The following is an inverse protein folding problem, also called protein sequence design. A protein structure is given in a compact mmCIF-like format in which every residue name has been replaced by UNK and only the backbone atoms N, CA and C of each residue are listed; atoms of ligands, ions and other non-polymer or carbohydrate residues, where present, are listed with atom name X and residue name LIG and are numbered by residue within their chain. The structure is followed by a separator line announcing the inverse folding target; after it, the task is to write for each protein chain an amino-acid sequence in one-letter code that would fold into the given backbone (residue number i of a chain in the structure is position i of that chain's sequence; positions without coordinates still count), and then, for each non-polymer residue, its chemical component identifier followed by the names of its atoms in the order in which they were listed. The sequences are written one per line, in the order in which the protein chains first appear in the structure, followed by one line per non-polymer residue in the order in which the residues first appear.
data_IF_985800907788
#
_entry.id   IF_985800907788
#
_cell.length_a   1.000
_cell.length_b   1.000
_cell.length_c   1.000
_cell.angle_alpha   90.00
_cell.angle_beta   90.00
_cell.angle_gamma   90.00
#
_symmetry.space_group_name_H-M   'P 1'
#
loop_
_entity.id
_entity.type
_entity.pdbx_description
1 polymer ?
#
# COMPACT_ATOMS: atom_id res chain seq x y z
N UNK A 1 1.73 2.36 -8.55
CA UNK A 1 2.98 2.22 -8.77
C UNK A 1 3.22 0.71 -9.40
N UNK A 2 4.14 0.64 -10.77
CA UNK A 2 5.00 -0.69 -11.14
C UNK A 2 5.56 -1.82 -10.59
N UNK A 3 5.22 -2.43 -10.55
CA UNK A 3 6.08 -3.62 -9.55
C UNK A 3 7.85 -3.46 -9.50
N UNK A 4 8.16 -2.61 -10.77
CA UNK A 4 9.80 -2.15 -10.74
C UNK A 4 10.00 -1.24 -10.01
N UNK A 5 8.88 -0.10 -9.92
CA UNK A 5 9.06 1.14 -9.04
C UNK A 5 8.99 0.90 -7.84
N UNK A 6 8.13 0.04 -7.49
CA UNK A 6 7.80 -0.69 -6.15
C UNK A 6 9.39 -0.80 -5.59
N UNK A 7 9.77 -2.16 -6.39
CA UNK A 7 11.68 -2.10 -6.22
C UNK A 7 12.30 -1.11 -5.87
N UNK A 8 12.00 0.08 -6.56
CA UNK A 8 13.21 1.10 -6.62
C UNK A 8 13.04 1.92 -5.10
N UNK A 9 11.62 2.41 -5.18
CA UNK A 9 10.69 2.95 -4.08
C UNK A 9 11.19 2.09 -2.56
N UNK A 10 11.49 0.67 -2.78
CA UNK A 10 11.87 -0.01 -1.55
C UNK A 10 13.60 0.32 -1.29
N UNK A 11 14.22 0.41 -2.52
CA UNK A 11 15.79 0.26 -2.37
C UNK A 11 15.72 2.17 -2.04
N UNK A 12 15.37 3.19 -2.36
CA UNK A 12 14.93 4.50 -1.95
C UNK A 12 15.05 4.73 -0.40
N UNK A 13 13.64 3.96 -0.15
CA UNK A 13 13.72 3.67 1.02
C UNK A 13 15.02 3.12 2.03
N UNK A 14 15.39 2.28 1.84
CA UNK A 14 16.51 1.17 2.13
C UNK A 14 18.10 2.29 2.84
N UNK A 15 18.07 3.27 0.86
CA UNK A 15 18.94 3.91 1.26
C UNK A 15 19.61 5.62 2.21
N UNK A 16 17.59 5.88 2.43
CA UNK A 16 17.61 6.73 3.36
C UNK A 16 17.25 6.32 5.31
N UNK A 17 17.21 4.99 5.36
CA UNK A 17 17.42 4.68 6.53
C UNK A 17 18.76 3.76 6.80
N UNK A 18 19.23 3.42 5.97
CA UNK A 18 21.05 3.24 6.23
C UNK A 18 21.48 4.74 6.43
N UNK A 19 21.19 5.67 5.58
CA UNK A 19 21.70 7.27 6.30
C UNK A 19 21.71 7.22 7.85
N UNK A 20 20.02 7.41 7.84
CA UNK A 20 19.95 7.58 9.22
C UNK A 20 20.19 6.56 10.45
N UNK A 21 20.96 5.25 10.00
CA UNK A 21 21.55 4.30 11.04
C UNK A 21 23.10 4.81 11.51
N UNK A 22 23.76 5.61 10.16
CA UNK A 22 24.93 5.80 10.32
C UNK A 22 25.51 7.19 9.94
N UNK A 23 24.62 8.19 10.61
CA UNK A 23 24.52 9.63 10.40
C UNK A 23 25.93 9.92 11.03
N UNK A 24 26.29 9.06 12.54
CA UNK A 24 27.70 10.14 13.30
C UNK A 24 28.87 9.44 12.27
N UNK A 25 28.79 8.37 11.19
CA UNK A 25 29.69 7.99 10.47
C UNK A 25 29.84 9.04 8.98
N UNK A 26 28.78 9.34 9.00
CA UNK A 26 28.61 10.16 7.07
C UNK A 26 28.84 11.87 7.80
N UNK A 27 28.90 12.00 8.97
CA UNK A 27 29.02 13.57 9.91
C UNK A 27 29.89 14.30 8.99
N UNK A 28 31.10 13.20 8.61
CA UNK A 28 32.49 14.03 8.20
C UNK A 28 32.35 14.88 6.98
N UNK A 29 30.98 14.38 5.77
CA UNK A 29 30.69 15.65 4.93
C UNK A 29 29.37 15.92 5.17
N UNK A 30 29.29 17.27 5.10
CA UNK A 30 27.99 18.40 5.91
C UNK A 30 27.29 17.89 4.40
N UNK A 31 27.57 17.99 3.25
CA UNK A 31 27.25 18.05 2.10
C UNK A 31 25.81 17.05 2.47
N UNK A 32 26.41 15.47 3.10
CA UNK A 32 25.01 14.68 2.80
C UNK A 32 23.98 15.07 3.47
N UNK A 33 23.74 15.60 4.40
CA UNK A 33 22.26 16.39 5.07
C UNK A 33 21.29 16.40 4.67
N UNK A 34 21.96 18.07 3.60
CA UNK A 34 20.83 18.64 2.47
C UNK A 34 20.28 17.39 1.72
N UNK A 35 21.13 16.57 1.01
CA UNK A 35 20.65 15.78 0.06
C UNK A 35 20.26 14.34 0.19
N UNK A 36 20.22 13.97 1.88
CA UNK A 36 19.35 13.25 2.13
C UNK A 36 18.03 13.59 2.65
N UNK A 37 17.83 15.15 3.02
CA UNK A 37 16.35 15.98 3.45
C UNK A 37 15.77 15.70 2.30
N UNK A 38 16.74 16.00 1.26
CA UNK A 38 15.84 16.26 -0.16
C UNK A 38 15.33 14.82 -0.43
N UNK A 39 16.21 13.59 -0.80
CA UNK A 39 15.92 12.65 -0.58
C UNK A 39 14.80 12.16 0.02
N UNK A 40 14.44 12.61 1.47
CA UNK A 40 12.76 12.20 2.39
C UNK A 40 12.01 12.72 1.96
N UNK A 41 11.99 14.54 1.28
CA UNK A 41 11.14 14.90 0.67
C UNK A 41 10.53 14.19 -0.62
N UNK A 42 11.05 13.82 -1.25
CA UNK A 42 10.79 12.88 -2.94
C UNK A 42 10.11 12.18 -2.48
N UNK A 43 10.54 11.06 -1.46
CA UNK A 43 9.64 9.92 -0.85
C UNK A 43 8.90 10.13 -0.09
N UNK A 44 8.75 11.31 0.35
CA UNK A 44 7.32 11.26 1.43
C UNK A 44 6.37 12.27 -0.08
N UNK A 45 6.58 13.02 -0.89
CA UNK A 45 5.79 12.89 -2.41
C UNK A 45 5.81 11.72 -2.83
N UNK A 46 6.29 11.52 -3.15
CA UNK A 46 5.98 9.96 -3.68
C UNK A 46 4.96 9.46 -3.00
N UNK A 47 4.88 8.82 -1.56
CA UNK A 47 3.94 7.69 -1.06
C UNK A 47 2.99 8.90 -0.95
N UNK A 48 2.70 10.07 -0.90
CA UNK A 48 1.46 11.22 -0.54
C UNK A 48 0.82 10.89 -2.01
N UNK A 49 1.22 10.97 -3.00
CA UNK A 49 0.50 10.68 -4.66
C UNK A 49 0.36 8.79 -4.94
N UNK A 50 1.12 8.36 -4.29
CA UNK A 50 0.47 6.55 -4.40
C UNK A 50 -0.78 6.49 -3.83
N UNK A 51 -0.64 6.75 -2.73
CA UNK A 51 -1.96 7.10 -1.48
C UNK A 51 -3.11 7.58 -2.82
N UNK A 52 -2.80 8.98 -3.17
CA UNK A 52 -3.65 9.25 -3.74
C UNK A 52 -4.48 8.31 -5.03
N UNK A 53 -3.30 7.76 -5.73
CA UNK A 53 -3.59 6.81 -6.86
C UNK A 53 -4.33 6.07 -6.59
N UNK A 54 -3.88 5.15 -5.50
CA UNK A 54 -4.78 4.08 -4.95
C UNK A 54 -6.20 4.11 -4.27
N UNK A 55 -6.56 5.11 -4.43
CA UNK A 55 -7.57 5.65 -3.83
C UNK A 55 -8.95 4.96 -4.26
N UNK A 56 -9.72 4.41 -3.00
CA UNK A 56 -11.26 3.53 -3.56
C UNK A 56 -11.97 5.08 -3.61
N UNK A 57 -12.38 4.93 -4.63
CA UNK A 57 -13.38 6.13 -5.43
C UNK A 57 -14.77 5.77 -5.22
N UNK A 58 -15.61 4.73 -5.26
CA UNK A 58 -16.45 3.87 -4.84
C UNK A 58 -17.64 4.92 -3.78
N UNK A 59 -17.02 5.47 -2.96
CA UNK A 59 -17.36 6.28 -1.61
C UNK A 59 -18.28 7.45 -2.52
N UNK A 60 -17.78 8.03 -3.24
CA UNK A 60 -18.15 9.39 -4.17
C UNK A 60 -19.26 9.12 -4.54
N UNK A 61 -19.35 7.99 -5.57
CA UNK A 61 -20.59 7.19 -6.63
C UNK A 61 -21.85 7.10 -5.70
N UNK A 62 -21.46 6.43 -4.66
CA UNK A 62 -22.64 6.18 -3.77
C UNK A 62 -23.41 7.87 -2.66
N UNK A 63 -22.16 8.12 -2.27
CA UNK A 63 -22.64 10.15 -1.71
C UNK A 63 -23.59 10.83 -2.89
N UNK A 64 -22.91 10.89 -4.42
CA UNK A 64 -23.74 11.48 -5.12
C UNK A 64 -24.89 10.59 -5.42
N UNK A 65 -25.35 9.25 -5.36
CA UNK A 65 -26.60 8.72 -5.69
C UNK A 65 -27.50 9.01 -4.28
N UNK A 66 -27.19 9.03 -3.08
CA UNK A 66 -27.59 9.46 -2.14
C UNK A 66 -28.36 10.48 -1.94
N UNK A 67 -27.48 11.48 -1.99
CA UNK A 67 -28.01 12.82 -2.08
C UNK A 67 -28.98 13.34 -3.43
N UNK A 68 -28.66 12.57 -4.65
CA UNK A 68 -29.91 12.71 -5.85
C UNK A 68 -31.04 12.53 -5.34
N UNK A 69 -31.37 10.45 -4.58
CA UNK A 69 -32.58 10.21 -4.57
C UNK A 69 -33.21 11.44 -2.98
N UNK A 70 -32.42 11.94 -2.61
CA UNK A 70 -32.66 12.26 -1.29
C UNK A 70 -33.59 14.02 -2.28
N UNK A 71 -33.11 14.64 -3.29
CA UNK A 71 -33.66 15.36 -3.85
C UNK A 71 -34.60 15.26 -4.37
N UNK A 72 -34.75 14.08 -5.34
CA UNK A 72 -35.85 13.18 -5.91
C UNK A 72 -37.35 13.33 -5.15
N UNK A 73 -37.39 12.94 -3.86
CA UNK A 73 -37.96 12.63 -2.56
C UNK A 73 -38.55 13.37 -2.60
N UNK A 74 -37.66 14.47 -2.26
CA UNK A 74 -38.62 15.85 -1.45
C UNK A 74 -38.68 16.53 -2.73
N UNK A 75 -38.35 16.77 -3.88
CA UNK A 75 -38.99 17.08 -5.08
C UNK A 75 -40.20 17.01 -5.49
N UNK A 76 -40.25 15.41 -5.16
CA UNK A 76 -41.72 14.97 -5.86
C UNK A 76 -42.93 15.27 -4.90
N UNK A 77 -42.55 15.04 -3.42
CA UNK A 77 -43.53 15.35 -2.10
C UNK A 77 -43.90 16.96 -2.40
N UNK A 78 -43.15 17.82 -2.92
CA UNK A 78 -43.62 19.42 -2.96
C UNK A 78 -44.10 19.47 -4.20
N UNK A 79 -44.10 18.69 -5.49
CA UNK A 79 -44.25 18.53 -6.72
C UNK A 79 -46.10 18.19 -6.71
N UNK A 80 -46.18 17.11 -5.88
CA UNK A 80 -47.95 16.08 -5.43
C UNK A 80 -48.02 17.26 -4.98
N UNK A 81 -47.90 17.80 -3.71
CA UNK A 81 -48.80 18.84 -2.80
C UNK A 81 -49.32 20.35 -3.49
N UNK A 82 -47.97 21.01 -4.79
CA UNK A 82 -48.35 22.17 -5.46
C UNK A 82 -48.95 21.64 -6.64
N UNK A 83 -49.18 19.96 -6.99
CA UNK A 83 -50.35 20.01 -7.95
C UNK A 83 -51.89 19.69 -7.10
N UNK A 84 -51.72 18.73 -6.16
CA UNK A 84 -52.92 18.32 -5.72
C UNK A 84 -53.78 19.87 -4.96
N UNK A 85 -53.42 20.82 -4.53
CA UNK A 85 -53.35 22.45 -4.40
C UNK A 85 -53.78 23.06 -5.63
N UNK A 86 -53.48 23.06 -7.14
CA UNK A 86 -54.04 23.29 -8.06
C UNK A 86 -54.98 22.92 -8.47
N UNK A 87 -55.10 21.35 -8.57
CA UNK A 87 -56.02 20.66 -8.81
C UNK A 87 -57.40 20.84 -7.86
N UNK A 88 -57.28 21.12 -6.49
CA UNK A 88 -58.45 21.62 -5.92
C UNK A 88 -59.35 22.89 -6.53
N UNK A 89 -58.18 23.90 -6.64
CA UNK A 89 -58.59 25.06 -6.99
C UNK A 89 -58.98 25.66 -8.51
N UNK A 90 -58.96 24.07 -9.16
CA UNK A 90 -58.62 24.89 -10.68
C UNK A 90 -58.32 25.62 -11.14
N UNK A 91 -56.80 25.67 -11.06
CA UNK A 91 -55.47 26.15 -12.02
C UNK A 91 -54.98 25.06 -12.62
N UNK A 92 -55.70 25.19 -13.75
CA UNK A 92 -54.81 24.37 -14.94
C UNK A 92 -52.96 24.68 -15.19
N UNK A 93 -52.94 25.76 -15.01
CA UNK A 93 -51.56 26.61 -15.11
C UNK A 93 -50.66 26.24 -14.29
N UNK A 94 -50.79 26.09 -12.72
CA UNK A 94 -50.27 25.95 -11.69
C UNK A 94 -49.88 24.09 -11.43
N UNK A 95 -51.07 23.22 -12.02
CA UNK A 95 -51.47 22.24 -12.00
C UNK A 95 -49.96 21.32 -13.04
N UNK A 96 -50.52 21.98 -14.06
CA UNK A 96 -49.14 21.71 -15.59
C UNK A 96 -47.36 22.17 -15.17
N UNK A 97 -47.31 23.21 -14.53
CA UNK A 97 -46.34 23.42 -13.86
C UNK A 97 -45.36 22.69 -13.03
N UNK A 98 -46.29 22.45 -12.09
CA UNK A 98 -45.90 21.30 -11.27
C UNK A 98 -45.84 19.89 -11.11
N UNK A 99 -46.90 19.35 -12.13
CA UNK A 99 -47.04 17.76 -12.22
C UNK A 99 -45.75 17.30 -13.27
N UNK A 100 -44.95 16.99 -12.09
CA UNK A 100 -43.91 15.23 -12.61
C UNK A 100 -44.31 14.33 -12.34
N UNK A 101 -44.50 13.56 -12.94
CA UNK A 101 -44.55 11.99 -12.93
C UNK A 101 -43.14 11.44 -11.88
N UNK A 102 -43.61 10.15 -11.24
CA UNK A 102 -42.51 9.62 -10.42
C UNK A 102 -41.56 8.64 -11.85
N UNK A 103 -41.88 8.65 -12.08
CA UNK A 103 -40.71 8.35 -13.28
C UNK A 103 -39.84 9.29 -14.44
N UNK A 104 -40.60 10.79 -14.88
CA UNK A 104 -39.77 11.55 -14.80
C UNK A 104 -38.55 11.69 -13.70
N UNK A 105 -38.73 11.66 -12.44
CA UNK A 105 -37.27 12.22 -11.63
C UNK A 105 -36.65 11.14 -11.81
N UNK A 106 -36.55 10.12 -12.23
CA UNK A 106 -35.52 9.08 -12.14
C UNK A 106 -34.69 9.38 -13.40
N UNK A 107 -35.65 9.76 -14.37
CA UNK A 107 -35.14 9.31 -16.06
C UNK A 107 -34.38 10.82 -16.48
N UNK A 108 -34.47 12.17 -15.54
CA UNK A 108 -33.64 13.10 -15.73
C UNK A 108 -32.34 12.95 -15.43
N UNK A 109 -31.27 14.26 -16.55
CA UNK A 109 -29.69 14.45 -15.66
C UNK A 109 -30.17 14.82 -14.96
N UNK A 110 -28.52 14.68 -14.05
CA UNK A 110 -28.35 15.43 -13.32
C UNK A 110 -28.32 17.44 -13.13
N UNK A 111 -27.70 17.53 -14.29
CA UNK A 111 -28.37 19.00 -14.59
C UNK A 111 -29.81 19.27 -14.60
N UNK A 112 -30.56 18.18 -15.59
CA UNK A 112 -32.12 18.94 -15.76
C UNK A 112 -32.84 18.35 -14.22
N UNK A 113 -32.14 17.78 -13.34
CA UNK A 113 -32.94 17.36 -12.14
C UNK A 113 -32.71 18.69 -11.08
N UNK A 114 -31.56 18.88 -11.18
CA UNK A 114 -31.32 20.61 -10.49
C UNK A 114 -32.38 21.49 -11.08
N UNK A 115 -32.46 21.68 -12.41
CA UNK A 115 -33.31 22.49 -12.65
C UNK A 115 -34.92 22.37 -12.33
N UNK A 116 -35.46 21.71 -12.43
CA UNK A 116 -36.79 20.68 -11.99
C UNK A 116 -36.76 20.93 -11.03
N UNK A 117 -35.97 20.78 -9.70
CA UNK A 117 -36.27 20.31 -8.44
C UNK A 117 -35.97 22.11 -7.98
N UNK A 118 -35.43 23.08 -8.76
CA UNK A 118 -35.92 24.67 -8.47
C UNK A 118 -36.55 25.37 -9.12
N UNK A 119 -36.97 24.62 -9.94
CA UNK A 119 -38.74 25.54 -10.57
C UNK A 119 -39.41 25.16 -9.40
N UNK A 120 -39.89 23.54 -9.07
CA UNK A 120 -40.71 23.31 -8.05
C UNK A 120 -40.63 23.72 -6.36
N UNK A 121 -39.14 23.60 -5.96
CA UNK A 121 -38.81 24.75 -4.56
C UNK A 121 -39.19 25.88 -5.07
N UNK A 122 -39.17 26.89 -5.97
CA UNK A 122 -39.73 28.18 -6.32
C UNK A 122 -41.12 28.50 -6.49
N UNK A 123 -41.62 27.17 -6.95
CA UNK A 123 -43.26 27.12 -7.02
C UNK A 123 -44.26 26.72 -5.68
N UNK A 124 -43.20 25.92 -4.58
CA UNK A 124 -43.61 25.72 -3.31
C UNK A 124 -43.28 26.89 -2.31
N UNK A 125 -41.95 27.69 -2.75
CA UNK A 125 -41.62 28.75 -1.71
C UNK A 125 -42.87 29.81 -1.99
N UNK A 126 -43.29 30.12 -3.49
CA UNK A 126 -44.69 30.82 -3.77
C UNK A 126 -45.57 30.58 -3.11
N UNK A 127 -46.16 29.58 -2.71
CA UNK A 127 -47.52 28.77 -2.52
C UNK A 127 -47.27 28.18 -0.89
N UNK A 128 -46.15 28.64 0.03
CA UNK A 128 -46.10 27.70 0.94
C UNK A 128 -47.43 27.57 2.00
N UNK A 129 -48.27 28.68 2.31
CA UNK A 129 -49.21 28.79 3.34
C UNK A 129 -50.32 27.31 2.66
N UNK A 130 -50.41 27.24 1.32
CA UNK A 130 -51.95 26.94 0.70
C UNK A 130 -51.37 24.89 0.74
N UNK A 131 -49.97 25.09 0.30
CA UNK A 131 -50.14 23.86 0.40
C UNK A 131 -49.63 22.93 1.42
N UNK A 132 -49.67 23.68 2.73
CA UNK A 132 -49.71 22.97 3.64
C UNK A 132 -50.72 21.75 4.19
N UNK A 133 -51.82 22.22 3.93
CA UNK A 133 -52.80 21.16 3.82
C UNK A 133 -52.91 19.86 3.01
N UNK A 134 -51.63 20.01 1.89
CA UNK A 134 -51.41 18.79 0.99
C UNK A 134 -50.34 18.10 1.82
N UNK A 135 -49.70 18.29 2.43
CA UNK A 135 -48.56 17.01 2.74
C UNK A 135 -47.42 18.04 2.88
N UNK A 136 -47.28 19.30 2.60
CA UNK A 136 -45.78 19.80 2.37
C UNK A 136 -45.81 21.39 2.84
N UNK A 137 -45.23 21.63 4.14
CA UNK A 137 -44.71 22.68 4.21
C UNK A 137 -43.51 23.46 4.04
N UNK A 138 -43.26 24.67 4.67
CA UNK A 138 -42.08 25.30 4.83
C UNK A 138 -40.84 24.93 5.12
N UNK A 139 -40.74 24.08 5.93
CA UNK A 139 -40.04 22.91 6.41
C UNK A 139 -39.54 22.16 5.10
N UNK A 140 -39.95 21.65 4.35
CA UNK A 140 -39.94 20.87 3.83
C UNK A 140 -38.81 21.66 2.25
N UNK A 141 -39.54 22.94 2.68
CA UNK A 141 -39.47 23.72 1.01
C UNK A 141 -37.67 24.09 1.20
N UNK A 142 -37.50 24.54 2.51
CA UNK A 142 -36.09 25.12 3.06
C UNK A 142 -35.34 23.33 3.07
N UNK A 143 -35.75 22.20 2.80
CA UNK A 143 -34.68 21.10 3.17
C UNK A 143 -34.51 20.61 1.67
N UNK A 144 -35.40 20.54 0.84
CA UNK A 144 -35.21 20.84 -0.97
C UNK A 144 -34.34 21.72 -0.87
N UNK A 145 -33.81 22.95 -0.33
CA UNK A 145 -33.14 23.82 -1.01
C UNK A 145 -31.65 23.44 -0.07
N UNK A 146 -31.57 23.18 0.74
CA UNK A 146 -29.95 22.48 1.68
C UNK A 146 -29.81 21.05 0.38
N UNK A 147 -30.59 20.43 0.63
CA UNK A 147 -30.53 19.75 -0.39
C UNK A 147 -29.75 19.63 -1.47
N UNK A 148 -30.86 20.55 -2.56
CA UNK A 148 -30.06 21.17 -3.92
C UNK A 148 -28.61 21.59 -4.24
N UNK A 149 -28.83 22.80 -2.55
CA UNK A 149 -27.01 23.01 -2.62
C UNK A 149 -26.48 21.93 -2.31
N UNK A 150 -26.44 20.89 -1.55
CA UNK A 150 -25.62 19.50 -1.06
C UNK A 150 -25.22 18.78 -2.30
N UNK A 151 -26.46 18.65 -3.07
CA UNK A 151 -26.41 17.85 -4.58
C UNK A 151 -25.10 18.30 -6.14
N UNK A 152 -25.52 19.83 -5.94
CA UNK A 152 -24.69 20.58 -6.64
C UNK A 152 -23.32 20.73 -6.14
N UNK A 153 -22.91 21.03 -5.20
CA UNK A 153 -21.60 20.22 -4.64
C UNK A 153 -20.29 19.40 -4.83
N UNK A 154 -21.83 18.12 -5.37
CA UNK A 154 -21.29 16.80 -5.07
C UNK A 154 -21.05 16.61 -6.66
N UNK A 155 -22.11 16.84 -7.74
CA UNK A 155 -22.34 16.59 -8.57
C UNK A 155 -21.00 15.99 -9.70
N UNK A 156 -19.93 16.92 -9.55
CA UNK A 156 -18.87 16.87 -10.14
C UNK A 156 -17.70 16.07 -9.60
N UNK A 157 -17.64 15.83 -8.34
CA UNK A 157 -16.93 15.09 -7.40
C UNK A 157 -16.25 13.73 -8.19
N UNK A 158 -17.48 13.05 -8.13
CA UNK A 158 -16.88 11.49 -8.79
C UNK A 158 -15.64 11.59 -10.19
N UNK A 159 -16.11 12.63 -11.13
CA UNK A 159 -15.25 13.27 -12.07
C UNK A 159 -13.54 13.64 -11.47
N UNK A 160 -13.78 14.53 -10.52
CA UNK A 160 -12.73 15.32 -10.01
C UNK A 160 -12.04 14.19 -9.44
N UNK A 161 -12.23 13.36 -8.68
CA UNK A 161 -11.44 12.63 -7.97
C UNK A 161 -11.19 11.61 -9.01
N UNK A 162 -11.77 10.77 -10.31
CA UNK A 162 -11.14 10.36 -11.19
C UNK A 162 -9.43 10.92 -12.13
N UNK A 163 -9.81 12.11 -11.98
CA UNK A 163 -8.93 13.20 -12.55
C UNK A 163 -7.79 13.43 -11.73
N UNK A 164 -7.95 13.63 -10.30
CA UNK A 164 -7.26 13.91 -9.49
C UNK A 164 -6.26 12.47 -9.79
N UNK A 165 -6.63 11.35 -9.88
CA UNK A 165 -6.34 10.20 -9.68
C UNK A 165 -5.39 9.75 -10.80
N UNK A 166 -5.65 9.75 -11.75
CA UNK A 166 -4.66 10.18 -13.10
C UNK A 166 -3.63 10.88 -12.98
N UNK A 167 -3.78 12.37 -13.02
CA UNK A 167 -2.59 12.94 -12.60
C UNK A 167 -1.58 12.53 -11.22
N UNK A 168 -2.28 11.92 -10.46
CA UNK A 168 -1.05 11.44 -9.35
C UNK A 168 -0.36 10.14 -9.84
N UNK A 169 -1.01 9.62 -10.79
CA UNK A 169 -0.29 8.40 -11.68
C UNK A 169 0.42 9.07 -12.54
N UNK A 170 0.26 9.73 -13.21
CA UNK A 170 1.48 10.64 -13.93
C UNK A 170 2.63 10.83 -13.51
N UNK A 171 2.38 11.73 -12.23
CA UNK A 171 3.24 12.24 -10.87
C UNK A 171 4.26 10.92 -10.43
N UNK A 172 3.94 9.89 -10.54
CA UNK A 172 4.28 8.79 -9.64
C UNK A 172 6.06 8.32 -10.49
N UNK A 173 6.35 8.03 -12.29
CA UNK A 173 7.37 8.25 -12.57
C UNK A 173 7.95 9.07 -12.89
N UNK A 174 7.50 10.51 -12.50
CA UNK A 174 8.55 11.82 -12.64
C UNK A 174 9.13 11.89 -11.11
N UNK A 175 8.16 11.86 -10.22
CA UNK A 175 8.96 11.83 -8.82
C UNK A 175 9.95 10.67 -8.72
N UNK A 176 9.89 9.24 -9.39
CA UNK A 176 10.84 8.48 -9.34
C UNK A 176 12.15 8.95 -9.99
N UNK A 177 12.07 9.60 -11.22
CA UNK A 177 12.68 10.26 -11.93
C UNK A 177 13.96 11.26 -11.29
N UNK A 178 13.17 12.29 -10.70
CA UNK A 178 13.56 13.06 -9.82
C UNK A 178 14.43 11.96 -8.53
N UNK A 179 13.80 11.54 -8.27
CA UNK A 179 14.85 10.63 -7.31
C UNK A 179 16.31 9.66 -7.74
N UNK A 180 16.26 9.38 -9.18
CA UNK A 180 16.88 8.72 -9.82
C UNK A 180 18.46 9.72 -10.37
N UNK A 181 17.75 10.75 -10.53
CA UNK A 181 18.76 12.43 -10.88
C UNK A 181 19.35 12.28 -9.70
N UNK A 182 18.45 12.65 -8.47
CA UNK A 182 19.18 13.05 -7.76
C UNK A 182 20.03 12.08 -7.01
N UNK A 183 19.87 10.79 -7.05
CA UNK A 183 21.18 9.29 -6.79
C UNK A 183 22.32 9.72 -7.55
N UNK A 184 21.91 9.69 -9.07
CA UNK A 184 23.06 9.37 -10.10
C UNK A 184 24.13 10.82 -10.05
N UNK A 185 23.52 11.99 -10.18
CA UNK A 185 24.27 12.92 -10.36
C UNK A 185 24.84 13.71 -8.75
N UNK A 186 24.00 13.67 -7.90
CA UNK A 186 24.84 13.73 -6.81
C UNK A 186 25.32 13.15 -5.14
N UNK A 187 24.23 12.21 -4.81
CA UNK A 187 24.54 11.74 -3.50
C UNK A 187 24.96 10.22 -3.96
N UNK A 188 25.27 9.63 -5.19
CA UNK A 188 26.40 8.74 -5.23
C UNK A 188 28.02 9.34 -5.66
N UNK A 189 27.86 10.40 -6.21
CA UNK A 189 29.01 11.15 -6.23
C UNK A 189 29.83 11.69 -5.13
N UNK A 190 29.13 12.11 -4.20
CA UNK A 190 29.38 12.63 -2.89
C UNK A 190 29.93 11.63 -1.92
N UNK A 191 28.82 9.93 -2.11
CA UNK A 191 29.34 8.83 -1.45
C UNK A 191 30.95 8.34 -1.71
N UNK A 192 31.04 8.50 -2.99
CA UNK A 192 32.37 8.07 -3.43
C UNK A 192 33.91 8.58 -3.04
N UNK A 193 33.46 9.82 -2.08
CA UNK A 193 34.62 10.00 -0.94
C UNK A 193 34.90 9.19 0.10
N UNK A 194 33.79 8.23 0.54
CA UNK A 194 34.23 7.51 1.71
C UNK A 194 34.71 5.94 0.54
N UNK A 195 35.31 5.79 -0.36
CA UNK A 195 35.52 4.86 -0.94
C UNK A 195 37.18 4.35 -0.19
N UNK A 196 37.69 5.63 -0.23
CA UNK A 196 38.80 5.13 0.21
C UNK A 196 38.78 5.73 1.39
N UNK A 197 37.95 6.27 2.33
CA UNK A 197 38.44 7.07 3.95
C UNK A 197 37.92 5.63 4.51
N UNK A 198 36.56 5.41 4.40
CA UNK A 198 35.95 4.29 5.12
C UNK A 198 35.15 3.50 3.97
N UNK A 199 36.42 2.40 3.30
CA UNK A 199 35.51 1.64 2.25
C UNK A 199 34.64 0.30 2.52
N UNK A 200 34.31 0.10 3.98
CA UNK A 200 33.00 -0.57 4.65
C UNK A 200 31.93 0.26 4.20
N UNK A 201 32.05 1.55 4.95
CA UNK A 201 30.76 2.24 4.37
C UNK A 201 30.52 2.19 3.24
N UNK A 202 31.68 2.31 2.52
CA UNK A 202 30.81 3.08 1.06
C UNK A 202 30.82 1.38 0.19
N UNK A 203 31.02 0.62 0.73
CA UNK A 203 30.06 -0.92 0.21
C UNK A 203 28.89 -1.13 1.14
N UNK A 204 28.90 -0.99 2.12
CA UNK A 204 27.66 -0.71 2.74
C UNK A 204 26.06 0.12 1.98
N UNK A 205 26.88 1.11 1.68
CA UNK A 205 26.03 1.95 0.79
C UNK A 205 25.44 1.35 -0.82
N UNK A 206 26.37 0.90 -1.05
CA UNK A 206 26.39 0.44 -2.86
C UNK A 206 25.33 -0.92 -2.47
N UNK A 207 25.63 -1.84 -1.51
CA UNK A 207 23.79 -3.28 -0.93
C UNK A 207 23.06 -2.55 -0.50
N UNK A 208 23.11 -0.58 -0.15
CA UNK A 208 21.77 0.23 0.33
C UNK A 208 21.38 0.09 -1.10
N UNK A 209 21.91 0.69 -1.89
CA UNK A 209 21.54 0.83 -3.53
C UNK A 209 21.19 -0.11 -4.62
N UNK A 210 21.74 -1.53 -3.91
CA UNK A 210 21.32 -2.62 -5.00
C UNK A 210 19.63 -2.62 -4.67
N UNK A 211 18.87 -2.60 -6.19
CA UNK A 211 17.70 -2.91 -6.22
C UNK A 211 17.05 -4.48 -6.37
N UNK A 212 16.66 -5.18 -5.13
CA UNK A 212 15.83 -6.28 -4.45
C UNK A 212 15.10 -6.70 -5.06
N UNK A 213 15.02 -7.25 -6.58
CA UNK A 213 13.93 -7.49 -7.47
C UNK A 213 13.57 -8.91 -6.39
N UNK A 214 13.05 -9.19 -5.52
CA UNK A 214 13.52 -10.29 -5.08
C UNK A 214 12.02 -10.81 -4.04
N UNK A 215 11.09 -10.95 -4.65
CA UNK A 215 9.99 -11.80 -4.39
C UNK A 215 9.90 -13.15 -4.31
N UNK A 216 10.94 -13.55 -4.87
CA UNK A 216 11.23 -14.99 -4.70
C UNK A 216 12.29 -15.80 -3.62
N UNK A 217 11.34 -16.00 -2.67
CA UNK A 217 12.03 -17.27 -2.19
C UNK A 217 13.26 -18.44 -2.86
N UNK A 218 14.29 -18.26 -2.67
CA UNK A 218 15.50 -18.99 -3.03
C UNK A 218 14.96 -20.33 -2.77
N UNK A 219 14.92 -21.33 -3.54
CA UNK A 219 14.33 -22.36 -2.93
C UNK A 219 15.64 -23.11 -2.13
N UNK A 220 15.10 -23.72 -1.19
CA UNK A 220 16.05 -24.27 -0.29
C UNK A 220 17.01 -25.32 -1.14
N UNK A 221 18.37 -25.17 -1.19
CA UNK A 221 19.36 -26.34 -1.90
C UNK A 221 18.89 -27.76 -1.23
N UNK A 222 18.41 -27.70 -0.25
CA UNK A 222 18.11 -29.42 0.71
C UNK A 222 17.11 -28.97 1.24
N UNK A 223 15.46 -30.03 1.24
CA UNK A 223 14.76 -30.35 2.27
C UNK A 223 14.77 -31.87 2.93
N UNK A 224 15.08 -31.95 4.15
CA UNK A 224 15.33 -33.29 5.11
C UNK A 224 14.88 -33.57 6.30
N UNK A 225 13.81 -34.55 6.26
CA UNK A 225 13.33 -34.59 8.01
C UNK A 225 14.37 -35.92 8.54
N UNK A 226 14.27 -35.48 9.76
CA UNK A 226 15.29 -36.20 10.63
C UNK A 226 14.41 -36.87 11.83
N UNK A 227 14.89 -38.00 11.49
CA UNK A 227 13.99 -38.82 12.64
C UNK A 227 14.40 -38.68 14.38
N UNK A 228 13.59 -38.71 14.98
CA UNK A 228 14.31 -38.59 16.68
C UNK A 228 15.14 -39.61 16.36
N UNK A 229 16.43 -39.20 17.50
CA UNK A 229 17.67 -39.71 18.10
C UNK A 229 18.65 -40.13 16.68
N UNK A 230 18.77 -39.52 15.78
CA UNK A 230 19.29 -39.57 14.74
C UNK A 230 20.26 -38.90 14.29
N UNK A 231 21.71 -38.69 13.65
CA UNK A 231 22.01 -37.72 13.17
C UNK A 231 22.45 -38.35 11.26
N UNK A 232 22.31 -37.18 11.02
CA UNK A 232 22.18 -36.83 9.63
C UNK A 232 23.13 -36.12 8.34
N UNK A 233 23.45 -36.63 7.94
CA UNK A 233 24.44 -35.73 6.52
C UNK A 233 22.78 -34.70 6.16
N UNK A 234 23.29 -33.64 5.94
CA UNK A 234 21.79 -32.89 5.14
C UNK A 234 23.17 -31.77 3.90
N UNK A 235 23.74 -32.08 4.02
CA UNK A 235 24.99 -31.46 2.30
C UNK A 235 25.99 -32.35 2.50
N UNK A 236 26.19 -32.48 1.62
CA UNK A 236 27.82 -32.88 1.52
C UNK A 236 28.19 -31.90 -0.25
N UNK A 237 29.35 -31.64 0.52
CA UNK A 237 30.16 -30.12 -0.04
C UNK A 237 31.87 -31.62 -0.97
N UNK A 238 31.50 -30.67 -2.43
CA UNK A 238 32.58 -31.91 -2.86
C UNK A 238 34.06 -31.50 -2.35
N UNK A 239 34.22 -29.93 -2.50
CA UNK A 239 35.47 -29.29 -1.17
C UNK A 239 34.91 -28.16 -0.77
N UNK A 240 35.88 -28.23 0.62
CA UNK A 240 35.58 -27.34 1.89
C UNK A 240 36.32 -26.28 0.89
N UNK A 241 34.92 -25.03 1.74
CA UNK A 241 35.85 -23.61 1.59
C UNK A 241 35.17 -22.72 2.37
N UNK A 242 36.05 -22.10 3.13
CA UNK A 242 35.75 -21.11 4.16
C UNK A 242 35.12 -20.03 3.90
N UNK A 243 34.28 -19.46 2.92
CA UNK A 243 33.62 -18.87 2.78
C UNK A 243 32.01 -19.17 1.84
N UNK A 244 31.73 -20.69 2.39
CA UNK A 244 30.47 -21.21 2.15
C UNK A 244 29.64 -20.91 3.31
N UNK A 245 28.22 -20.23 2.94
CA UNK A 245 27.44 -19.73 3.49
C UNK A 245 26.42 -20.33 4.00
N UNK A 246 26.36 -21.12 5.22
CA UNK A 246 25.09 -22.13 5.36
C UNK A 246 24.15 -21.41 6.27
N UNK A 247 22.93 -21.60 5.76
CA UNK A 247 21.68 -20.92 6.14
C UNK A 247 20.56 -22.21 6.87
N UNK A 248 20.55 -23.01 7.49
CA UNK A 248 19.35 -23.82 7.88
C UNK A 248 18.35 -23.17 8.71
N UNK A 249 17.02 -23.47 8.88
CA UNK A 249 15.64 -23.23 8.97
C UNK A 249 15.13 -24.79 9.89
N UNK A 250 14.81 -24.69 10.78
CA UNK A 250 14.15 -25.93 11.54
C UNK A 250 12.76 -25.50 11.21
N UNK A 251 11.83 -26.25 10.65
CA UNK A 251 10.74 -26.43 10.59
C UNK A 251 9.54 -27.14 11.79
N UNK A 252 10.21 -27.58 12.31
CA UNK A 252 9.82 -28.69 13.78
C UNK A 252 9.70 -27.71 15.18
N UNK A 253 9.30 -28.38 16.06
CA UNK A 253 8.70 -27.69 17.03
C UNK A 253 9.89 -28.08 18.42
N UNK A 254 10.94 -28.96 18.07
CA UNK A 254 12.22 -29.54 18.91
C UNK A 254 13.51 -28.75 18.44
N UNK A 255 14.48 -28.56 19.02
CA UNK A 255 15.47 -28.45 18.67
C UNK A 255 16.76 -29.38 18.48
N UNK A 256 17.13 -28.88 17.35
CA UNK A 256 18.29 -29.60 16.83
C UNK A 256 19.24 -29.22 17.10
N UNK A 257 20.31 -29.88 16.58
CA UNK A 257 21.95 -29.42 16.38
C UNK A 257 22.79 -29.35 15.48
N UNK A 258 23.46 -28.81 14.41
CA UNK A 258 23.97 -28.62 13.33
C UNK A 258 25.33 -28.22 13.43
N UNK A 259 26.09 -29.06 12.53
CA UNK A 259 27.98 -28.70 12.98
C UNK A 259 28.49 -29.37 11.53
N UNK A 260 29.77 -28.81 11.16
CA UNK A 260 30.23 -29.05 10.08
C UNK A 260 31.48 -30.13 10.13
N UNK A 261 31.20 -31.32 9.52
CA UNK A 261 32.17 -32.60 9.82
C UNK A 261 33.20 -33.10 8.91
N UNK A 262 33.81 -34.16 9.11
CA UNK A 262 34.66 -34.36 8.15
C UNK A 262 34.37 -36.10 7.39
N UNK A 263 33.27 -36.75 8.17
CA UNK A 263 32.49 -37.72 8.15
C UNK A 263 31.20 -37.83 8.30
N UNK A 264 30.76 -38.40 7.64
CA UNK A 264 29.13 -38.41 6.89
C UNK A 264 28.23 -38.74 8.52
N UNK A 265 28.44 -39.76 9.18
CA UNK A 265 27.87 -40.13 10.76
C UNK A 265 28.68 -39.74 12.04
N UNK A 266 29.54 -39.04 11.96
CA UNK A 266 30.40 -37.96 13.09
C UNK A 266 29.60 -36.61 13.12
N UNK A 267 29.03 -36.17 14.33
CA UNK A 267 29.06 -34.49 15.07
C UNK A 267 30.05 -34.02 14.96
N UNK A 268 30.41 -32.87 14.16
CA UNK A 268 31.39 -31.92 13.85
C UNK A 268 31.73 -31.20 15.24
N UNK A 269 32.85 -30.29 15.62
CA UNK A 269 33.40 -30.46 16.55
C UNK A 269 33.13 -28.81 17.30
N UNK A 270 31.60 -28.26 16.82
CA UNK A 270 31.23 -27.08 17.33
C UNK A 270 29.84 -27.19 16.61
N UNK A 271 28.74 -27.95 17.30
CA UNK A 271 27.97 -28.22 17.62
C UNK A 271 26.49 -27.12 17.63
N UNK A 272 25.92 -26.58 16.63
CA UNK A 272 25.44 -25.16 17.03
C UNK A 272 23.66 -25.47 17.56
N UNK A 273 23.17 -24.95 18.59
CA UNK A 273 21.87 -25.09 18.72
C UNK A 273 21.16 -24.40 17.98
N UNK A 274 19.94 -25.27 17.31
CA UNK A 274 18.66 -24.56 16.14
C UNK A 274 17.41 -24.94 17.24
N UNK A 275 16.97 -23.93 17.92
CA UNK A 275 15.32 -24.32 18.18
C UNK A 275 14.87 -23.88 17.19
N UNK A 276 13.15 -24.74 17.98
CA UNK A 276 12.05 -25.09 16.96
C UNK A 276 11.66 -23.82 16.59
N UNK A 277 11.43 -23.94 14.87
CA UNK A 277 10.85 -22.64 14.34
C UNK A 277 12.29 -21.45 13.65
N UNK A 278 13.34 -21.58 14.54
CA UNK A 278 14.81 -20.98 14.38
C UNK A 278 14.75 -20.86 13.23
N UNK A 279 15.53 -19.99 12.56
CA UNK A 279 16.49 -20.05 11.38
C UNK A 279 18.08 -19.23 11.75
N UNK A 280 18.92 -20.14 11.52
CA UNK A 280 20.43 -19.47 12.06
C UNK A 280 21.47 -20.01 10.78
N UNK A 281 21.93 -18.62 10.35
CA UNK A 281 23.18 -18.67 9.09
C UNK A 281 24.78 -18.44 10.02
N UNK A 282 25.68 -19.35 9.67
CA UNK A 282 26.75 -19.32 9.63
C UNK A 282 27.83 -19.27 8.40
N UNK A 283 28.91 -19.09 8.59
CA UNK A 283 29.97 -19.50 7.79
C UNK A 283 30.56 -20.80 8.18
N UNK A 284 31.14 -21.76 6.69
CA UNK A 284 32.13 -22.74 7.19
C UNK A 284 32.69 -22.47 8.11
N UNK A 285 33.73 -21.77 7.74
CA UNK A 285 35.11 -21.10 8.79
C UNK A 285 34.37 -21.09 10.03
N UNK A 286 33.75 -20.66 10.27
CA UNK A 286 32.73 -20.61 11.92
C UNK A 286 31.89 -21.72 12.40
N UNK A 287 32.00 -22.96 11.63
CA UNK A 287 31.59 -24.09 12.47
C UNK A 287 32.29 -24.83 12.33
N UNK A 288 33.51 -25.22 12.00
CA UNK A 288 35.00 -26.21 11.70
C UNK A 288 35.93 -25.58 11.18
N UNK A 289 37.24 -25.72 10.97
CA UNK A 289 38.14 -25.70 10.14
C UNK A 289 38.50 -26.24 9.04
N UNK A 290 37.80 -27.57 8.87
CA UNK A 290 37.69 -28.26 7.91
C UNK A 290 36.15 -29.42 8.07
N UNK A 291 35.83 -30.03 6.87
CA UNK A 291 34.90 -30.60 6.65
C UNK A 291 33.94 -30.87 5.85
N UNK A 292 33.29 -31.35 5.08
CA UNK A 292 32.66 -31.40 3.66
C UNK A 292 31.27 -31.76 3.96
N UNK A 293 30.82 -32.29 5.06
CA UNK A 293 29.65 -32.77 5.61
C UNK A 293 28.79 -31.73 6.70
N UNK A 294 27.70 -31.49 6.26
CA UNK A 294 26.83 -30.60 7.36
C UNK A 294 26.06 -31.66 7.70
N UNK A 295 26.03 -31.52 9.05
CA UNK A 295 25.43 -32.83 10.14
C UNK A 295 24.78 -32.06 10.96
N UNK A 296 23.20 -32.70 10.57
CA UNK A 296 22.43 -32.22 11.77
C UNK A 296 21.75 -33.30 12.49
N UNK A 297 22.01 -33.15 14.04
CA UNK A 297 21.45 -34.30 14.80
C UNK A 297 20.06 -33.82 15.32
N UNK A 298 19.03 -34.36 15.71
CA UNK A 298 17.74 -34.34 16.88
C UNK A 298 17.75 -35.25 17.82
N UNK A 299 18.13 -34.65 18.90
CA UNK A 299 17.83 -35.53 20.18
C UNK A 299 16.75 -35.60 21.01
N UNK A 300 15.49 -34.99 20.02
CA UNK A 300 14.32 -35.08 20.61
C UNK A 300 13.52 -36.55 19.90
N UNK A 301 12.38 -36.26 20.42
CA UNK A 301 11.55 -37.52 20.40
C UNK A 301 10.56 -37.64 19.54
N UNK A 302 10.32 -36.89 18.32
CA UNK A 302 9.39 -36.03 17.24
C UNK A 302 10.30 -36.02 15.65
N UNK A 303 10.24 -35.95 14.27
CA UNK A 303 10.79 -35.68 13.31
C UNK A 303 10.61 -34.66 13.49
N UNK A 304 11.84 -34.23 12.81
CA UNK A 304 11.96 -32.66 12.55
C UNK A 304 12.58 -32.03 10.60
N UNK A 305 11.62 -31.50 10.29
CA UNK A 305 12.05 -30.84 9.51
C UNK A 305 13.12 -30.05 9.15
N UNK A 306 14.00 -29.86 8.23
CA UNK A 306 15.18 -29.07 8.20
C UNK A 306 15.04 -28.81 6.48
N UNK A 307 15.39 -27.22 6.44
CA UNK A 307 15.71 -26.41 5.07
C UNK A 307 17.09 -25.79 5.27
N UNK A 308 17.81 -26.18 4.19
CA UNK A 308 19.07 -25.72 4.16
C UNK A 308 18.79 -24.75 2.55
N UNK A 309 19.74 -23.83 3.40
CA UNK A 309 20.57 -22.94 1.95
C UNK A 309 21.74 -22.86 1.84
N UNK A 310 22.63 -23.41 0.55
CA UNK A 310 24.29 -23.03 0.80
C UNK A 310 24.14 -22.00 -0.33
N UNK A 311 25.42 -21.11 0.28
CA UNK A 311 26.07 -20.07 -0.35
C UNK A 311 27.40 -20.05 -1.27
#
# INVERSE_FOLDING_TARGET
MTREEESYFAMALKTKNFYARNTAAMASITALEALYTQLSVLITDLISVDTGSRADLSGYSLDKAMKRKTVETLALKISNAVASFAAVNSDLILKKRADFSTSSWYSVSEEELVTQATIIRDLGQANTADITPYGAGTADVTTLSTALTTFIDVITNPTLALDQRKNDNRRIPEIIDQIRTLFEEKLDVVMRSFELSNPTLYHLYQSARAIDINGSASQPTVMKDILPGTLVAVHDADTYSTTTFYTIQNMGEQSVTFSLSTAETTEGPDPVLLSGGETKSRLAENLAAEGTYLIVKNPGTLPVGVRLWVE
#
